data_IF_566942389928
#
_entry.id   IF_566942389928
#
_cell.length_a   1.000
_cell.length_b   1.000
_cell.length_c   1.000
_cell.angle_alpha   90.00
_cell.angle_beta   90.00
_cell.angle_gamma   90.00
#
_symmetry.space_group_name_H-M   'P 1'
#
loop_
_entity.id
_entity.type
_entity.pdbx_description
1 polymer ?
#
# COMPACT_ATOMS: atom_id res chain seq x y z
N UNK A 1 23.67 47.69 -24.15
CA UNK A 1 22.57 48.90 -24.22
C UNK A 1 21.41 48.32 -23.66
N UNK A 2 20.73 49.33 -22.74
CA UNK A 2 20.42 48.88 -21.51
C UNK A 2 19.15 50.31 -21.95
N UNK A 3 18.06 49.77 -22.30
CA UNK A 3 16.47 51.09 -22.27
C UNK A 3 15.48 50.94 -21.65
N UNK A 4 15.52 50.91 -19.87
CA UNK A 4 14.41 51.72 -19.21
C UNK A 4 13.51 51.82 -19.96
N UNK A 5 11.97 51.31 -20.26
CA UNK A 5 11.02 52.65 -20.03
C UNK A 5 9.82 52.32 -19.12
N UNK A 6 9.92 53.33 -17.99
CA UNK A 6 9.14 53.36 -16.60
C UNK A 6 7.58 54.46 -17.30
N UNK A 7 6.59 53.80 -16.96
CA UNK A 7 5.57 54.91 -16.48
C UNK A 7 3.80 53.99 -16.70
N UNK A 8 2.97 53.98 -15.55
CA UNK A 8 2.51 55.13 -14.64
C UNK A 8 1.33 55.02 -14.42
N UNK A 9 0.66 55.07 -13.32
CA UNK A 9 -0.88 54.96 -12.68
C UNK A 9 -1.31 54.53 -11.51
N UNK A 10 -1.14 56.00 -10.55
CA UNK A 10 -2.06 55.86 -9.81
C UNK A 10 -3.26 56.32 -10.06
N UNK A 11 -4.25 56.48 -9.13
CA UNK A 11 -4.92 56.03 -7.41
C UNK A 11 -6.39 55.93 -7.83
N UNK A 12 -6.45 55.57 -6.50
CA UNK A 12 -7.90 56.03 -5.66
C UNK A 12 -8.26 55.27 -4.37
N UNK A 13 -8.09 55.19 -3.09
CA UNK A 13 -8.82 55.70 -1.99
C UNK A 13 -9.86 55.37 -1.95
N UNK A 14 -10.10 54.39 -0.31
CA UNK A 14 -10.81 54.14 0.60
C UNK A 14 -11.84 54.80 0.69
N UNK A 15 -13.14 54.75 1.99
CA UNK A 15 -13.62 53.69 2.71
C UNK A 15 -14.74 53.63 2.97
N UNK A 16 -15.50 52.46 3.79
CA UNK A 16 -16.93 52.66 4.67
C UNK A 16 -17.40 51.21 5.30
N UNK A 17 -17.95 50.78 6.17
CA UNK A 17 -18.54 51.54 7.22
C UNK A 17 -18.36 50.87 8.00
N UNK A 18 -18.05 51.53 9.31
CA UNK A 18 -17.98 50.83 10.79
C UNK A 18 -19.45 51.08 11.29
N UNK A 19 -20.22 50.11 11.65
CA UNK A 19 -21.57 49.87 12.57
C UNK A 19 -21.47 49.11 13.98
N UNK A 20 -20.79 49.61 14.97
CA UNK A 20 -20.92 49.32 16.15
C UNK A 20 -22.54 49.22 16.89
N UNK A 21 -23.04 48.14 17.08
CA UNK A 21 -23.83 48.79 18.91
C UNK A 21 -23.82 47.54 19.32
N UNK A 22 -23.23 47.49 20.91
CA UNK A 22 -23.36 46.77 21.77
C UNK A 22 -24.64 47.00 22.85
N UNK A 23 -25.97 45.86 22.98
CA UNK A 23 -26.99 46.27 24.00
C UNK A 23 -26.75 45.02 24.79
N UNK A 24 -25.97 45.16 25.81
CA UNK A 24 -26.98 44.52 27.36
C UNK A 24 -27.80 42.80 27.70
N UNK A 25 -26.61 42.02 28.48
CA UNK A 25 -26.86 41.97 29.68
C UNK A 25 -28.09 40.74 30.12
N UNK A 26 -27.26 39.61 30.72
CA UNK A 26 -27.96 38.77 31.80
C UNK A 26 -28.83 38.16 31.30
N UNK A 27 -28.25 36.49 31.45
CA UNK A 27 -28.57 35.32 32.61
C UNK A 27 -27.78 33.81 32.41
N UNK A 28 -27.00 33.51 33.48
CA UNK A 28 -26.62 32.34 33.77
C UNK A 28 -27.60 32.25 34.78
N UNK A 29 -27.25 31.06 35.05
CA UNK A 29 -27.36 29.65 34.94
C UNK A 29 -28.40 28.52 34.96
N UNK A 30 -28.35 27.16 34.28
CA UNK A 30 -27.69 26.00 35.07
C UNK A 30 -28.06 24.94 34.34
N UNK A 31 -27.40 23.80 34.89
CA UNK A 31 -26.51 22.94 33.57
C UNK A 31 -27.59 21.39 32.92
N UNK A 32 -27.30 21.00 31.51
CA UNK A 32 -27.46 19.49 31.05
C UNK A 32 -27.24 19.56 30.09
N UNK A 33 -26.74 18.63 29.85
CA UNK A 33 -27.04 17.38 27.88
C UNK A 33 -25.65 17.82 27.56
N UNK A 34 -24.74 17.24 28.04
CA UNK A 34 -23.51 16.68 26.59
C UNK A 34 -23.69 17.32 25.04
N UNK A 35 -22.20 17.88 25.08
CA UNK A 35 -21.45 18.43 23.68
C UNK A 35 -20.70 17.16 23.90
N UNK A 36 -20.80 15.91 24.09
CA UNK A 36 -19.69 14.55 23.41
C UNK A 36 -19.32 14.60 22.59
N UNK A 37 -18.87 15.51 21.79
CA UNK A 37 -18.75 15.76 20.58
C UNK A 37 -17.46 15.99 20.02
N UNK A 38 -16.60 15.87 21.13
CA UNK A 38 -15.48 16.76 20.37
C UNK A 38 -14.06 15.54 21.26
N UNK A 39 -13.56 14.43 20.66
CA UNK A 39 -12.45 13.77 21.21
C UNK A 39 -12.23 13.53 19.88
N UNK A 40 -11.31 14.09 19.38
CA UNK A 40 -10.49 13.49 18.39
C UNK A 40 -9.82 11.60 17.92
N UNK A 41 -10.66 11.41 17.96
CA UNK A 41 -10.33 9.65 17.14
C UNK A 41 -9.19 10.01 15.89
N UNK A 42 -8.02 10.58 16.22
CA UNK A 42 -6.80 10.43 15.30
C UNK A 42 -7.08 9.27 13.95
N UNK A 43 -6.92 10.08 12.82
CA UNK A 43 -6.54 9.89 11.73
C UNK A 43 -5.64 8.65 11.35
N UNK A 44 -5.58 7.92 12.12
CA UNK A 44 -4.55 6.25 11.64
C UNK A 44 -5.33 6.28 9.95
N UNK A 45 -4.64 7.05 8.74
CA UNK A 45 -4.52 6.50 8.03
C UNK A 45 -4.74 4.45 7.86
N UNK A 46 -5.60 3.78 6.79
CA UNK A 46 -5.92 2.29 7.52
C UNK A 46 -4.67 1.63 7.79
N UNK A 47 -4.09 1.31 8.55
CA UNK A 47 -3.30 -0.07 8.28
C UNK A 47 -3.64 -0.71 7.80
N UNK A 48 -2.33 -1.91 8.06
CA UNK A 48 -2.67 -3.34 7.03
C UNK A 48 -3.71 -3.75 7.39
N UNK A 49 -4.59 -4.24 6.35
CA UNK A 49 -5.95 -5.17 6.93
C UNK A 49 -5.43 -6.21 7.71
N UNK A 50 -6.35 -6.63 8.23
CA UNK A 50 -6.65 -8.10 8.70
C UNK A 50 -6.29 -9.41 7.58
N UNK A 51 -6.60 -8.82 6.34
CA UNK A 51 -6.05 -9.97 5.27
C UNK A 51 -4.46 -9.79 4.87
N UNK A 52 -4.54 -8.71 5.26
CA UNK A 52 -2.82 -8.34 4.45
C UNK A 52 -2.27 -8.61 5.50
N UNK A 53 -2.61 -9.05 6.45
CA UNK A 53 -1.36 -8.98 7.79
C UNK A 53 -1.61 -10.83 8.02
N UNK A 54 -2.47 -11.34 7.51
CA UNK A 54 -2.43 -13.25 7.13
C UNK A 54 -1.50 -13.14 5.89
N UNK A 55 -1.88 -12.29 4.53
CA UNK A 55 -0.82 -12.81 3.74
C UNK A 55 0.70 -12.60 3.89
N UNK A 56 1.03 -11.76 5.03
CA UNK A 56 2.38 -11.50 5.41
C UNK A 56 2.37 -12.27 5.89
N UNK A 57 2.06 -13.09 7.15
CA UNK A 57 2.23 -14.49 7.94
C UNK A 57 2.85 -15.78 7.29
N UNK A 58 1.75 -15.70 6.14
CA UNK A 58 1.29 -16.67 5.14
C UNK A 58 2.84 -16.34 4.07
N UNK A 59 3.00 -15.78 3.60
CA UNK A 59 4.30 -15.46 3.06
C UNK A 59 5.87 -16.06 3.34
N UNK A 60 5.67 -15.54 4.86
CA UNK A 60 7.32 -15.85 5.55
C UNK A 60 7.18 -17.28 5.74
N UNK A 61 6.13 -17.88 6.12
CA UNK A 61 5.91 -19.35 6.48
C UNK A 61 5.86 -20.55 5.71
N UNK A 62 5.17 -19.82 4.33
CA UNK A 62 5.85 -21.03 2.77
C UNK A 62 6.82 -20.67 2.34
N UNK A 63 7.41 -19.79 2.63
CA UNK A 63 8.93 -19.58 2.34
C UNK A 63 9.99 -20.13 2.92
N UNK A 64 9.65 -19.89 3.62
CA UNK A 64 10.15 -20.42 5.00
C UNK A 64 10.60 -21.93 5.85
N UNK A 65 9.45 -22.73 5.59
CA UNK A 65 8.89 -24.15 5.95
C UNK A 65 8.35 -24.68 4.69
N UNK A 66 7.80 -24.12 3.60
CA UNK A 66 7.22 -24.74 3.02
C UNK A 66 5.74 -24.69 3.18
N UNK A 67 5.04 -25.06 1.62
CA UNK A 67 3.84 -25.30 1.94
C UNK A 67 3.21 -26.55 2.83
N UNK A 68 3.57 -27.45 2.75
CA UNK A 68 2.96 -28.59 3.08
C UNK A 68 3.17 -28.23 4.58
N UNK A 69 4.66 -27.68 5.01
CA UNK A 69 4.95 -27.88 6.70
C UNK A 69 4.21 -26.68 7.33
N UNK A 70 3.72 -26.25 6.93
CA UNK A 70 2.64 -24.75 7.15
C UNK A 70 0.83 -25.25 6.95
N UNK A 71 0.86 -24.96 9.16
CA UNK A 71 -0.28 -25.35 9.38
C UNK A 71 -1.40 -23.44 9.43
N UNK A 72 -2.39 -24.05 9.28
CA UNK A 72 -3.46 -23.05 9.69
C UNK A 72 -3.56 -22.15 10.87
N UNK A 73 -3.41 -23.67 11.63
CA UNK A 73 -3.13 -23.51 13.50
C UNK A 73 -1.93 -22.48 13.78
N UNK A 74 -1.33 -22.67 13.18
CA UNK A 74 0.05 -22.11 13.46
C UNK A 74 0.30 -20.52 13.21
N UNK A 75 -0.48 -20.07 11.98
CA UNK A 75 -0.70 -18.88 11.38
C UNK A 75 -1.48 -18.15 12.36
N UNK A 76 -2.79 -18.94 12.81
CA UNK A 76 -3.67 -18.26 13.68
C UNK A 76 -2.83 -17.63 14.92
N UNK A 77 -1.88 -18.91 15.61
CA UNK A 77 -1.41 -18.64 16.82
C UNK A 77 -0.28 -17.53 16.66
N UNK A 78 0.44 -17.55 15.64
CA UNK A 78 1.32 -16.39 15.93
C UNK A 78 1.17 -15.26 15.26
N UNK A 79 -0.52 -14.94 15.03
CA UNK A 79 -1.10 -13.71 14.09
C UNK A 79 -2.39 -13.05 15.33
N UNK A 80 -2.19 -14.00 16.77
CA UNK A 80 -3.23 -14.00 17.81
C UNK A 80 -4.75 -13.78 17.30
N UNK A 81 -4.81 -14.52 16.28
CA UNK A 81 -6.33 -14.73 15.46
C UNK A 81 -6.65 -16.10 16.31
N UNK A 82 -7.92 -16.21 15.95
CA UNK A 82 -8.85 -17.54 15.80
C UNK A 82 -8.44 -18.48 14.27
N UNK A 83 -8.39 -19.20 14.38
CA UNK A 83 -8.32 -19.75 12.32
C UNK A 83 -9.41 -19.93 11.78
N UNK A 84 -10.76 -19.76 12.41
CA UNK A 84 -11.99 -19.17 11.35
C UNK A 84 -11.99 -17.54 11.24
N UNK A 85 -11.19 -16.45 11.64
CA UNK A 85 -10.87 -15.62 11.14
C UNK A 85 -9.88 -15.54 10.06
N UNK A 86 -9.31 -16.73 9.81
CA UNK A 86 -8.19 -17.01 8.71
C UNK A 86 -9.36 -17.62 7.21
N UNK A 87 -10.34 -18.61 7.86
CA UNK A 87 -11.18 -19.62 6.93
C UNK A 87 -12.10 -18.38 6.56
N UNK A 88 -12.32 -17.50 7.35
CA UNK A 88 -13.13 -16.24 6.91
C UNK A 88 -12.34 -15.81 5.62
N UNK A 89 -11.40 -15.46 5.39
CA UNK A 89 -10.73 -14.72 4.79
C UNK A 89 -10.57 -15.72 3.41
N UNK A 90 -9.65 -16.60 3.65
CA UNK A 90 -9.50 -17.29 2.71
C UNK A 90 -10.01 -19.17 2.99
N UNK A 91 -10.47 -19.58 2.37
CA UNK A 91 -11.55 -20.62 2.99
C UNK A 91 -10.80 -21.91 3.23
N UNK A 92 -9.90 -22.09 2.23
CA UNK A 92 -8.75 -23.21 2.10
C UNK A 92 -6.92 -22.71 2.40
N UNK A 93 -6.31 -23.81 2.65
CA UNK A 93 -4.91 -23.47 2.65
C UNK A 93 -4.42 -22.77 1.22
N UNK A 94 -4.85 -23.55 0.22
CA UNK A 94 -4.94 -23.52 -1.53
C UNK A 94 -4.93 -21.89 -1.78
N UNK A 95 -6.28 -22.20 -1.56
CA UNK A 95 -6.69 -20.33 -1.51
C UNK A 95 -5.77 -19.43 -0.73
N UNK A 96 -5.41 -19.30 0.04
CA UNK A 96 -4.42 -18.81 0.74
C UNK A 96 -2.87 -18.80 0.00
N UNK A 97 -2.61 -19.85 -0.16
CA UNK A 97 -1.50 -19.82 -1.14
C UNK A 97 -1.66 -18.97 -2.17
N UNK A 98 -2.84 -19.19 -2.78
CA UNK A 98 -3.07 -18.47 -4.50
C UNK A 98 -3.30 -17.08 -4.42
N UNK A 99 -3.82 -16.47 -2.81
CA UNK A 99 -3.54 -14.74 -2.67
C UNK A 99 -2.39 -14.77 -2.53
N UNK A 100 -1.44 -15.41 -1.65
CA UNK A 100 -0.51 -14.95 -1.85
C UNK A 100 0.97 -14.92 -2.31
N UNK A 101 0.55 -15.99 -4.28
CA UNK A 101 1.14 -15.74 -4.88
C UNK A 101 0.44 -14.46 -5.99
N UNK A 102 -0.75 -14.36 -6.02
CA UNK A 102 -1.27 -13.29 -6.51
C UNK A 102 -0.44 -11.92 -6.45
N UNK A 103 -0.67 -11.26 -4.71
CA UNK A 103 0.07 -10.54 -4.32
C UNK A 103 1.85 -9.78 -4.69
N UNK A 104 2.09 -11.16 -4.55
CA UNK A 104 3.54 -11.25 -5.00
C UNK A 104 3.82 -10.99 -6.33
N UNK A 105 3.06 -11.61 -7.08
CA UNK A 105 3.78 -11.39 -8.28
C UNK A 105 2.54 -9.44 -8.77
N UNK A 106 2.19 -9.11 -7.87
CA UNK A 106 1.62 -7.87 -8.11
C UNK A 106 2.43 -7.33 -7.73
N UNK A 107 2.96 -7.36 -6.51
CA UNK A 107 3.90 -6.43 -5.89
C UNK A 107 5.48 -6.59 -6.97
N UNK A 108 5.74 -7.91 -7.92
CA UNK A 108 6.94 -7.63 -8.35
C UNK A 108 6.59 -6.67 -9.44
N UNK A 109 4.92 -7.09 -10.45
CA UNK A 109 5.04 -6.17 -11.57
C UNK A 109 4.59 -4.49 -11.36
N UNK A 110 4.40 -4.29 -10.33
CA UNK A 110 4.55 -2.53 -9.65
C UNK A 110 5.69 -2.46 -9.83
N UNK A 111 6.73 -3.04 -9.41
CA UNK A 111 8.22 -2.68 -9.69
C UNK A 111 8.90 -2.43 -10.54
N UNK A 112 8.29 -3.76 -11.22
CA UNK A 112 9.28 -3.66 -12.57
C UNK A 112 8.31 -2.57 -13.62
N UNK A 113 7.00 -2.35 -13.50
CA UNK A 113 6.97 -1.16 -14.75
C UNK A 113 7.59 0.19 -14.10
N UNK A 114 7.24 0.55 -12.67
CA UNK A 114 8.04 1.69 -11.83
C UNK A 114 9.07 1.72 -12.46
N UNK A 115 10.61 0.38 -12.64
CA UNK A 115 11.93 0.85 -13.09
C UNK A 115 11.39 1.29 -14.81
N UNK A 116 11.06 0.06 -15.26
CA UNK A 116 11.09 0.52 -16.91
C UNK A 116 10.30 1.31 -17.14
N UNK A 117 9.52 2.21 -16.48
CA UNK A 117 8.80 3.71 -16.58
C UNK A 117 9.33 4.76 -16.34
N UNK A 118 10.88 4.72 -16.05
CA UNK A 118 12.12 5.99 -15.70
C UNK A 118 13.44 5.11 -16.53
N UNK A 119 13.26 4.30 -17.22
CA UNK A 119 14.62 3.81 -17.64
C UNK A 119 14.57 4.38 -19.05
N UNK A 120 15.94 4.91 -19.59
CA UNK A 120 16.23 4.73 -21.26
C UNK A 120 15.99 3.87 -21.80
N UNK A 121 16.27 3.25 -22.89
CA UNK A 121 16.23 2.29 -24.22
C UNK A 121 17.50 1.34 -24.35
N UNK A 122 16.72 0.30 -24.36
CA UNK A 122 17.90 -0.93 -24.83
C UNK A 122 18.72 -1.12 -23.45
N UNK A 123 19.85 -1.38 -22.94
CA UNK A 123 20.50 -1.77 -22.10
C UNK A 123 20.44 -0.66 -21.31
N UNK A 124 19.68 0.41 -20.90
CA UNK A 124 19.44 0.77 -19.48
C UNK A 124 18.12 0.27 -18.85
N UNK A 125 16.97 -0.19 -19.90
CA UNK A 125 15.95 -1.00 -19.86
C UNK A 125 16.30 -2.34 -18.86
N UNK A 126 17.18 -2.77 -19.34
CA UNK A 126 17.72 -4.04 -18.73
C UNK A 126 18.68 -4.26 -17.39
N UNK A 127 18.98 -3.50 -17.13
CA UNK A 127 19.93 -2.51 -16.02
C UNK A 127 18.84 -2.24 -15.27
N UNK A 128 17.76 -1.19 -15.33
CA UNK A 128 17.27 -1.30 -14.50
C UNK A 128 15.84 -1.82 -14.06
N UNK A 129 15.56 -2.57 -14.82
CA UNK A 129 14.79 -4.24 -14.37
C UNK A 129 15.91 -5.01 -13.23
N UNK A 130 17.01 -5.20 -14.00
CA UNK A 130 17.73 -6.56 -12.97
C UNK A 130 17.78 -5.63 -11.67
N UNK A 131 18.60 -4.57 -11.26
CA UNK A 131 18.63 -3.50 -10.27
C UNK A 131 17.41 -3.62 -9.03
N UNK A 132 15.99 -3.49 -10.18
CA UNK A 132 14.75 -3.81 -9.31
C UNK A 132 14.55 -4.96 -8.68
N UNK A 133 14.37 -5.63 -9.33
CA UNK A 133 14.51 -6.91 -8.88
C UNK A 133 15.37 -7.56 -7.95
N UNK A 134 16.81 -6.86 -7.94
CA UNK A 134 17.74 -7.47 -6.92
C UNK A 134 17.31 -6.33 -5.85
N UNK A 135 16.90 -5.44 -5.84
CA UNK A 135 16.72 -4.24 -4.88
C UNK A 135 15.42 -5.19 -4.20
N UNK A 136 14.35 -5.91 -4.64
CA UNK A 136 13.40 -6.32 -4.23
C UNK A 136 13.32 -7.42 -3.30
N UNK A 137 14.05 -8.29 -4.22
CA UNK A 137 14.71 -9.63 -2.76
C UNK A 137 15.74 -9.27 -2.15
N UNK A 138 16.50 -8.21 -1.69
CA UNK A 138 16.80 -7.68 -0.52
C UNK A 138 16.36 -7.29 0.28
N UNK A 139 14.97 -6.43 0.09
CA UNK A 139 14.05 -6.03 0.92
C UNK A 139 12.96 -6.88 1.32
N UNK A 140 12.93 -8.09 0.97
CA UNK A 140 11.65 -9.13 1.14
C UNK A 140 12.19 -10.43 0.64
N UNK A 141 13.47 -11.07 1.14
CA UNK A 141 13.47 -12.32 0.52
C UNK A 141 12.98 -13.77 0.84
N UNK A 142 11.47 -13.11 1.30
CA UNK A 142 10.92 -14.17 1.62
C UNK A 142 9.94 -14.77 -0.19
N UNK A 143 10.37 -13.71 -1.45
CA UNK A 143 9.25 -13.39 -1.95
C UNK A 143 10.07 -14.59 -2.93
N UNK A 144 11.57 -14.70 -2.96
CA UNK A 144 12.54 -15.68 -3.62
C UNK A 144 12.22 -17.09 -3.00
N UNK A 145 11.90 -16.62 -1.62
CA UNK A 145 12.18 -18.20 -1.15
C UNK A 145 10.61 -19.07 -1.99
N UNK A 146 9.71 -18.05 -1.60
CA UNK A 146 8.34 -18.47 -2.44
C UNK A 146 8.65 -18.94 -3.70
N UNK A 147 9.11 -18.14 -4.65
CA UNK A 147 9.74 -18.94 -6.03
C UNK A 147 10.26 -20.19 -6.05
N UNK A 148 11.19 -20.12 -5.14
CA UNK A 148 11.93 -21.36 -5.07
C UNK A 148 11.16 -22.44 -4.71
N UNK A 149 10.15 -22.23 -3.66
CA UNK A 149 9.02 -23.60 -3.77
C UNK A 149 7.77 -23.65 -4.66
N UNK A 150 7.31 -22.80 -5.24
CA UNK A 150 6.85 -22.74 -6.59
C UNK A 150 7.47 -23.96 -7.63
N UNK A 151 8.27 -23.16 -8.09
CA UNK A 151 9.01 -24.23 -9.02
C UNK A 151 9.43 -25.60 -8.64
N UNK A 152 9.84 -25.99 -7.34
CA UNK A 152 9.95 -27.33 -6.97
C UNK A 152 8.58 -28.06 -7.01
N UNK A 153 7.24 -27.40 -6.71
CA UNK A 153 6.14 -28.16 -6.70
C UNK A 153 5.30 -28.48 -7.92
N UNK A 154 5.89 -27.70 -9.35
CA UNK A 154 5.18 -27.69 -10.63
C UNK A 154 3.46 -27.36 -10.19
N UNK A 155 3.56 -26.61 -9.42
CA UNK A 155 2.29 -26.21 -8.65
C UNK A 155 1.24 -25.39 -9.95
N UNK A 156 0.22 -25.50 -9.84
CA UNK A 156 -0.92 -24.56 -10.58
C UNK A 156 -0.26 -23.20 -9.92
N UNK A 157 -0.13 -22.21 -8.88
CA UNK A 157 0.48 -21.76 -8.49
C UNK A 157 1.97 -21.08 -9.39
N UNK A 158 2.72 -22.22 -9.93
CA UNK A 158 3.77 -21.42 -10.77
C UNK A 158 3.26 -21.27 -12.05
N UNK A 159 1.99 -21.85 -12.63
CA UNK A 159 1.63 -21.33 -13.63
C UNK A 159 0.72 -19.58 -13.76
N UNK A 160 0.41 -20.18 -12.59
CA UNK A 160 -0.45 -18.50 -12.46
C UNK A 160 0.64 -17.42 -12.23
N UNK A 161 1.79 -17.19 -11.18
CA UNK A 161 2.74 -16.68 -11.68
C UNK A 161 3.25 -16.18 -12.67
N UNK A 162 3.75 -17.34 -13.73
CA UNK A 162 3.81 -17.14 -15.18
C UNK A 162 2.78 -16.28 -15.98
N UNK A 163 2.02 -16.30 -15.86
CA UNK A 163 0.45 -15.99 -16.66
C UNK A 163 0.40 -14.54 -15.80
N UNK A 164 0.86 -13.94 -14.50
CA UNK A 164 0.33 -12.63 -14.05
C UNK A 164 1.81 -11.51 -14.67
N UNK A 165 3.29 -12.51 -14.98
CA UNK A 165 3.74 -11.83 -15.53
C UNK A 165 4.10 -11.74 -16.99
N UNK A 166 3.43 -11.99 -17.58
CA UNK A 166 3.33 -12.39 -19.21
C UNK A 166 3.17 -10.87 -19.45
N UNK A 167 2.75 -9.73 -19.30
CA UNK A 167 2.11 -8.57 -19.37
C UNK A 167 3.64 -7.66 -19.75
N UNK A 168 4.30 -8.22 -18.76
CA UNK A 168 5.82 -7.33 -18.31
C UNK A 168 6.54 -8.25 -19.55
N UNK A 169 6.78 -9.27 -20.04
CA UNK A 169 7.29 -9.65 -20.83
C UNK A 169 7.37 -9.17 -22.16
N UNK A 170 6.07 -9.06 -22.06
CA UNK A 170 5.76 -9.08 -23.81
C UNK A 170 6.02 -7.13 -23.80
N UNK A 171 5.94 -6.47 -22.93
CA UNK A 171 6.75 -4.83 -22.75
C UNK A 171 7.95 -4.94 -22.95
N UNK A 172 9.11 -5.84 -22.41
CA UNK A 172 10.44 -5.57 -22.39
C UNK A 172 11.61 -6.13 -23.46
N UNK A 173 10.23 -6.74 -24.75
CA UNK A 173 10.50 -6.75 -26.27
C UNK A 173 10.29 -5.90 -26.94
#
# INVERSE_FOLDING_TARGET
>A
MNTSRKAGGSAERRPGATGRRAGRLSSAPRPGSSNRGRAASTSHGPGPSTADRILDAALVSFAGRGYEATSLDALAAGLEVRKQTILYWFPTKERLLEAVVDRSAEELAAVLEDALARAGEGFERVEAVVRSVFRLAARRPELLGLLREMGRLGSPAATRFVAAMDPLMQRAT
#
